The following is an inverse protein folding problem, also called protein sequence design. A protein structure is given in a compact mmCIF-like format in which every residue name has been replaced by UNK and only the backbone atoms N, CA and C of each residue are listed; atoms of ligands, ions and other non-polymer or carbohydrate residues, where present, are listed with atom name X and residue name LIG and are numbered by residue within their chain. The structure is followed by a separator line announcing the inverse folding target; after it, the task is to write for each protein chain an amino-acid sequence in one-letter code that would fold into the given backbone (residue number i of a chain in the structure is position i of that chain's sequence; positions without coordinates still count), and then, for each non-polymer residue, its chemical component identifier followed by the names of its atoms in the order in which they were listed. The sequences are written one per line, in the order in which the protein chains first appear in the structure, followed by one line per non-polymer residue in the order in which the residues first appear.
data_IF_565886441114
#
_entry.id   IF_565886441114
#
_cell.length_a   1.000
_cell.length_b   1.000
_cell.length_c   1.000
_cell.angle_alpha   90.00
_cell.angle_beta   90.00
_cell.angle_gamma   90.00
#
_symmetry.space_group_name_H-M   'P 1'
#
loop_
_entity.id
_entity.type
_entity.pdbx_description
1 polymer ?
#
# COMPACT_ATOMS: atom_id res chain seq x y z
N UNK A 1 -11.73 -10.83 3.00
CA UNK A 1 -10.51 -10.71 4.05
C UNK A 1 -10.48 -9.66 4.10
N UNK A 2 -10.34 -9.10 5.37
CA UNK A 2 -9.63 -7.56 5.90
C UNK A 2 -7.86 -7.67 6.23
N UNK A 3 -7.06 -7.18 5.11
CA UNK A 3 -5.83 -7.01 5.53
C UNK A 3 -5.92 -5.45 5.93
N UNK A 4 -4.66 -5.26 6.95
CA UNK A 4 -4.07 -3.70 6.64
C UNK A 4 -3.31 -4.02 6.14
N UNK A 5 -3.13 -3.20 4.86
CA UNK A 5 -1.76 -2.96 3.87
C UNK A 5 -0.50 -2.43 4.84
N UNK A 6 -0.87 -1.51 5.95
CA UNK A 6 0.25 -1.01 6.68
C UNK A 6 0.29 -1.01 8.04
N UNK A 7 -0.19 -2.80 8.24
CA UNK A 7 0.38 -2.80 9.93
C UNK A 7 0.95 -2.53 10.58
N UNK A 8 2.06 -1.64 10.08
CA UNK A 8 3.22 -1.10 10.92
C UNK A 8 2.35 0.52 11.34
N UNK A 9 1.47 1.18 10.59
CA UNK A 9 0.67 2.12 10.72
C UNK A 9 0.56 1.92 12.34
N UNK A 10 0.27 1.05 13.07
CA UNK A 10 -0.40 0.18 14.20
C UNK A 10 0.28 0.68 15.28
N UNK A 11 2.18 1.27 15.20
CA UNK A 11 2.79 1.45 16.10
C UNK A 11 2.82 3.20 16.02
N UNK A 12 1.99 3.77 15.75
CA UNK A 12 2.00 4.98 15.64
C UNK A 12 0.58 5.38 17.09
N UNK A 13 -0.20 4.17 17.53
CA UNK A 13 -0.91 4.59 18.11
C UNK A 13 -0.31 4.41 19.90
N UNK A 14 0.35 4.21 20.08
CA UNK A 14 1.35 4.78 21.31
C UNK A 14 1.55 5.95 21.54
N UNK A 15 1.96 6.32 20.25
CA UNK A 15 2.59 8.23 20.16
C UNK A 15 1.95 8.87 21.18
N UNK A 16 0.53 9.17 21.17
CA UNK A 16 0.23 9.92 22.32
C UNK A 16 0.19 9.32 23.86
N UNK A 17 0.80 8.46 24.31
CA UNK A 17 0.56 8.53 25.44
C UNK A 17 1.94 8.08 25.61
N UNK A 18 3.07 7.71 24.72
CA UNK A 18 4.53 8.34 25.17
C UNK A 18 4.91 9.95 25.28
N UNK A 19 3.69 10.65 24.26
CA UNK A 19 4.52 12.14 24.47
C UNK A 19 3.19 12.41 26.22
N UNK A 20 2.33 12.09 26.43
CA UNK A 20 1.95 12.19 27.74
C UNK A 20 2.41 11.93 29.11
N UNK A 21 3.41 10.69 28.92
CA UNK A 21 4.13 10.35 29.91
C UNK A 21 5.99 10.89 29.96
N UNK A 22 5.87 11.35 28.44
CA UNK A 22 7.62 11.88 28.39
C UNK A 22 7.76 13.28 28.26
N UNK A 23 6.41 13.99 27.75
CA UNK A 23 6.52 15.14 27.69
C UNK A 23 6.08 15.67 29.27
N UNK A 24 6.72 16.89 29.70
CA UNK A 24 6.74 16.75 31.35
C UNK A 24 5.54 17.94 30.82
N UNK A 25 4.83 18.06 32.19
CA UNK A 25 3.46 18.78 32.44
C UNK A 25 3.77 20.28 32.21
N UNK A 26 3.94 20.75 31.45
CA UNK A 26 3.89 22.86 31.12
C UNK A 26 2.87 22.84 32.32
N UNK A 27 3.20 23.08 33.62
CA UNK A 27 2.58 23.54 34.31
C UNK A 27 2.86 25.65 33.83
N UNK A 28 1.66 26.02 33.10
CA UNK A 28 1.28 26.92 32.71
C UNK A 28 0.70 27.63 33.54
N UNK A 29 1.51 27.66 34.68
CA UNK A 29 1.66 29.21 35.39
C UNK A 29 2.10 30.98 34.78
N UNK A 30 1.36 30.61 33.32
CA UNK A 30 1.92 32.22 32.73
C UNK A 30 0.26 32.63 33.86
N UNK A 31 1.10 32.96 35.12
CA UNK A 31 0.57 33.94 36.00
C UNK A 31 0.32 35.27 35.39
N UNK A 32 -0.96 35.41 34.52
CA UNK A 32 -1.11 36.71 34.24
C UNK A 32 -2.35 37.07 35.43
N UNK A 33 -1.64 38.12 36.35
CA UNK A 33 -1.83 38.24 37.53
C UNK A 33 -3.36 39.37 37.34
N UNK A 34 -4.48 38.52 36.33
CA UNK A 34 -5.42 39.51 36.40
C UNK A 34 -6.28 39.80 37.91
N UNK A 35 -6.23 40.99 38.40
CA UNK A 35 -6.94 41.74 39.48
C UNK A 35 -7.94 41.02 40.32
N UNK A 36 -8.47 40.32 41.08
CA UNK A 36 -9.51 40.23 41.64
C UNK A 36 -10.42 39.34 40.92
N UNK A 37 -10.64 37.93 40.72
CA UNK A 37 -11.56 37.07 40.69
C UNK A 37 -12.37 36.14 41.93
N UNK A 38 -13.47 36.19 41.67
CA UNK A 38 -13.80 35.97 43.00
C UNK A 38 -13.49 34.50 43.06
N UNK A 39 -13.16 33.34 44.00
CA UNK A 39 -12.70 31.83 44.24
C UNK A 39 -13.84 31.25 44.12
N UNK A 40 -14.86 31.10 43.34
CA UNK A 40 -15.61 30.00 42.99
C UNK A 40 -14.74 29.01 43.20
N UNK A 41 -14.51 27.98 44.03
CA UNK A 41 -14.43 26.38 44.41
C UNK A 41 -15.40 26.23 43.98
N UNK A 42 -16.17 25.98 42.83
CA UNK A 42 -16.36 24.73 42.06
C UNK A 42 -16.43 25.28 40.15
N UNK A 43 -14.94 24.80 40.43
CA UNK A 43 -14.54 24.45 38.99
C UNK A 43 -14.54 23.04 38.86
N UNK A 44 -15.92 22.66 38.79
CA UNK A 44 -16.48 21.17 38.53
C UNK A 44 -15.51 20.83 36.91
N UNK A 45 -14.64 19.75 36.83
CA UNK A 45 -13.52 19.54 35.87
C UNK A 45 -14.11 18.60 34.99
N UNK A 46 -15.54 18.46 34.58
CA UNK A 46 -16.14 17.34 33.71
C UNK A 46 -15.97 17.36 31.88
N UNK A 47 -15.63 18.68 31.80
CA UNK A 47 -14.96 19.13 30.39
C UNK A 47 -13.88 18.44 30.06
N UNK A 48 -13.10 18.48 30.63
CA UNK A 48 -11.53 18.12 30.26
C UNK A 48 -11.55 16.54 30.32
N UNK A 49 -12.28 15.82 30.94
CA UNK A 49 -12.26 14.59 30.93
C UNK A 49 -12.85 13.84 29.19
N UNK A 50 -13.75 14.67 28.80
CA UNK A 50 -14.68 14.25 27.75
C UNK A 50 -13.56 14.95 26.69
N UNK A 51 -12.99 16.32 26.74
CA UNK A 51 -11.69 16.48 25.48
C UNK A 51 -11.01 15.52 25.31
N UNK A 52 -10.13 15.02 26.03
CA UNK A 52 -9.52 14.39 26.13
C UNK A 52 -9.77 12.75 25.69
N UNK A 53 -10.76 12.20 26.02
CA UNK A 53 -11.33 11.41 25.26
C UNK A 53 -11.68 11.30 24.22
N UNK A 54 -12.00 12.59 23.71
CA UNK A 54 -12.43 12.86 22.06
C UNK A 54 -11.12 12.99 21.60
N UNK A 55 -10.11 13.35 21.99
CA UNK A 55 -8.89 13.41 21.66
C UNK A 55 -8.49 12.08 21.08
N UNK A 56 -8.17 11.51 22.31
CA UNK A 56 -7.73 9.96 22.23
C UNK A 56 -8.71 9.18 20.66
N UNK A 57 -10.13 9.51 20.91
CA UNK A 57 -10.66 8.70 19.84
C UNK A 57 -10.85 9.31 18.53
N UNK A 58 -10.01 10.87 18.48
CA UNK A 58 -9.99 10.85 17.02
C UNK A 58 -8.36 10.62 16.88
N UNK A 59 -7.69 10.82 17.36
CA UNK A 59 -6.00 10.02 17.31
C UNK A 59 -6.63 8.37 16.46
N UNK A 60 -6.85 7.75 17.60
CA UNK A 60 -7.15 6.08 17.08
C UNK A 60 -8.04 6.17 15.91
N UNK A 61 -9.18 7.07 15.32
CA UNK A 61 -9.77 6.92 13.99
C UNK A 61 -8.40 7.02 12.53
N UNK A 62 -7.98 8.28 12.95
CA UNK A 62 -6.77 8.75 12.36
C UNK A 62 -5.64 7.83 11.85
N UNK A 63 -5.17 7.20 13.18
CA UNK A 63 -4.16 5.71 12.95
C UNK A 63 -4.83 4.67 12.07
N UNK A 64 -6.20 4.14 12.19
CA UNK A 64 -6.74 3.35 11.42
C UNK A 64 -7.11 3.76 9.88
N UNK A 65 -7.53 5.06 10.10
CA UNK A 65 -7.84 5.50 9.02
C UNK A 65 -6.06 5.26 7.95
N UNK A 66 -5.34 5.63 8.68
CA UNK A 66 -3.91 5.70 7.93
C UNK A 66 -3.37 4.33 7.95
N UNK A 67 -3.78 3.23 8.63
CA UNK A 67 -3.54 1.88 8.40
C UNK A 67 -4.32 1.07 6.83
N UNK A 68 -5.29 1.95 6.50
CA UNK A 68 -5.63 1.82 5.28
C UNK A 68 -6.64 0.33 5.11
N UNK A 69 -7.65 -0.22 5.83
CA UNK A 69 -8.36 -1.30 6.03
C UNK A 69 -8.66 -1.56 4.68
N UNK A 70 -8.70 -2.65 4.30
CA UNK A 70 -8.65 -2.83 2.70
C UNK A 70 -9.37 -4.17 2.91
N UNK A 71 -10.52 -4.27 2.07
CA UNK A 71 -11.64 -5.72 2.34
C UNK A 71 -11.26 -6.03 1.01
N UNK A 72 -10.34 -6.94 0.49
CA UNK A 72 -10.08 -7.50 -0.05
C UNK A 72 -11.32 -8.88 -0.21
N UNK A 73 -12.05 -8.63 -1.35
CA UNK A 73 -13.07 -9.77 -1.80
C UNK A 73 -12.58 -11.22 -2.31
N UNK A 74 -13.17 -11.77 -2.47
CA UNK A 74 -13.04 -13.46 -2.49
C UNK A 74 -11.78 -13.00 -3.86
N UNK A 75 -11.06 -14.39 -3.42
CA UNK A 75 -10.02 -13.87 -4.43
C UNK A 75 -10.49 -13.97 -6.03
N UNK A 76 -10.10 -13.50 -6.72
CA UNK A 76 -10.76 -13.52 -8.35
C UNK A 76 -9.59 -14.44 -9.37
N UNK A 77 -10.18 -15.66 -9.13
CA UNK A 77 -8.97 -16.55 -10.22
C UNK A 77 -8.89 -16.20 -11.45
N UNK A 78 -8.20 -15.29 -11.42
CA UNK A 78 -6.94 -15.22 -13.16
C UNK A 78 -7.13 -16.65 -12.87
N UNK A 79 -7.61 -17.47 -14.22
CA UNK A 79 -7.77 -18.15 -14.79
C UNK A 79 -7.22 -17.87 -16.14
N UNK A 80 -5.82 -17.21 -16.37
CA UNK A 80 -5.56 -17.03 -17.96
C UNK A 80 -6.28 -17.67 -19.10
N UNK A 81 -7.08 -17.27 -19.85
CA UNK A 81 -7.48 -18.02 -20.91
C UNK A 81 -6.27 -18.08 -21.47
N UNK A 82 -6.80 -19.38 -21.64
CA UNK A 82 -5.71 -19.96 -22.83
C UNK A 82 -5.99 -19.44 -24.09
N UNK A 83 -5.50 -18.58 -25.34
CA UNK A 83 -6.59 -17.99 -25.99
C UNK A 83 -5.62 -19.44 -27.61
N UNK A 84 -6.56 -19.06 -27.78
CA UNK A 84 -6.25 -20.37 -29.15
C UNK A 84 -5.49 -19.08 -29.78
N UNK A 85 -4.11 -19.47 -30.26
CA UNK A 85 -3.36 -18.71 -31.11
C UNK A 85 -2.88 -19.79 -32.37
N UNK A 86 -3.69 -18.73 -33.35
CA UNK A 86 -2.79 -19.66 -34.76
C UNK A 86 -1.86 -19.10 -35.68
N UNK A 87 -0.72 -19.78 -35.37
CA UNK A 87 0.56 -19.04 -36.14
C UNK A 87 0.19 -19.53 -37.76
N UNK A 88 0.62 -18.74 -38.90
CA UNK A 88 0.46 -18.92 -40.46
C UNK A 88 1.70 -18.08 -40.95
N UNK A 89 2.29 -19.48 -41.00
CA UNK A 89 4.05 -19.24 -41.58
C UNK A 89 3.63 -19.36 -42.85
N UNK A 90 4.59 -18.38 -43.50
CA UNK A 90 4.74 -18.35 -45.30
C UNK A 90 5.38 -19.79 -45.58
N UNK A 91 5.88 -20.71 -47.03
CA UNK A 91 6.11 -21.79 -47.24
C UNK A 91 6.63 -21.18 -48.73
N UNK A 92 6.57 -19.64 -49.15
CA UNK A 92 7.06 -19.23 -51.05
C UNK A 92 8.57 -19.49 -50.84
N UNK A 93 9.19 -19.56 -52.08
CA UNK A 93 10.31 -19.74 -52.34
C UNK A 93 11.39 -18.97 -51.65
N UNK A 94 10.92 -17.61 -51.19
CA UNK A 94 11.92 -16.93 -50.13
C UNK A 94 11.94 -16.77 -48.62
N UNK A 95 10.86 -17.90 -48.18
CA UNK A 95 11.49 -19.17 -46.90
C UNK A 95 12.85 -19.62 -47.33
N UNK A 96 13.45 -19.89 -48.66
CA UNK A 96 14.63 -20.89 -48.67
C UNK A 96 15.97 -20.06 -48.69
N UNK A 97 15.61 -18.57 -48.20
CA UNK A 97 16.87 -18.05 -48.09
C UNK A 97 17.55 -18.22 -47.26
N UNK A 98 18.85 -18.32 -47.59
CA UNK A 98 19.77 -18.78 -46.22
C UNK A 98 20.39 -17.65 -46.13
N UNK A 99 19.51 -16.38 -45.47
CA UNK A 99 20.11 -15.28 -45.30
C UNK A 99 19.83 -15.04 -43.44
N UNK A 100 19.17 -16.13 -42.82
CA UNK A 100 18.95 -15.91 -40.93
C UNK A 100 20.40 -16.40 -40.76
N UNK A 101 21.39 -15.55 -39.68
CA UNK A 101 22.25 -16.20 -38.42
C UNK A 101 21.88 -16.77 -37.22
N UNK A 102 21.90 -18.13 -37.52
CA UNK A 102 21.53 -18.36 -35.82
C UNK A 102 23.01 -19.59 -35.73
N UNK A 103 23.97 -19.02 -34.31
CA UNK A 103 24.65 -19.60 -34.06
C UNK A 103 26.22 -19.77 -34.61
N UNK A 104 26.22 -19.02 -35.55
CA UNK A 104 27.42 -18.71 -36.55
C UNK A 104 27.09 -18.88 -37.74
N UNK A 105 26.21 -20.37 -38.10
CA UNK A 105 25.81 -20.45 -39.37
C UNK A 105 24.45 -19.37 -40.08
N UNK A 106 24.36 -19.54 -41.45
CA UNK A 106 23.50 -19.18 -42.30
C UNK A 106 22.67 -20.15 -42.43
N UNK A 107 21.25 -19.88 -41.84
CA UNK A 107 20.23 -21.24 -42.26
C UNK A 107 18.81 -20.28 -43.13
N UNK A 108 18.00 -21.02 -43.55
CA UNK A 108 16.82 -20.95 -44.12
C UNK A 108 16.04 -20.17 -43.05
N UNK A 109 15.19 -19.31 -43.58
CA UNK A 109 13.98 -18.66 -42.75
C UNK A 109 12.95 -19.21 -42.27
N UNK A 110 12.89 -20.13 -43.03
CA UNK A 110 11.59 -21.55 -42.54
C UNK A 110 12.03 -21.87 -41.14
N UNK A 111 13.40 -22.54 -41.20
CA UNK A 111 14.40 -23.10 -40.00
C UNK A 111 14.22 -22.03 -38.79
N UNK A 112 15.19 -21.04 -39.41
CA UNK A 112 15.13 -20.28 -38.00
C UNK A 112 13.64 -20.00 -37.69
N UNK A 113 12.21 -19.37 -37.77
CA UNK A 113 11.20 -19.60 -37.66
C UNK A 113 10.90 -20.65 -36.82
N UNK A 114 10.83 -21.89 -37.30
CA UNK A 114 10.84 -23.07 -36.49
C UNK A 114 11.65 -23.13 -34.77
N UNK A 115 12.72 -22.94 -35.22
CA UNK A 115 13.17 -22.90 -33.89
C UNK A 115 12.86 -21.73 -32.93
N UNK A 116 12.62 -20.55 -33.42
CA UNK A 116 12.30 -19.76 -32.04
C UNK A 116 10.88 -19.97 -31.86
N UNK A 117 9.99 -20.45 -32.90
CA UNK A 117 8.44 -21.31 -32.79
C UNK A 117 9.00 -22.41 -31.42
N UNK A 118 9.72 -23.19 -31.69
CA UNK A 118 9.76 -24.18 -30.57
C UNK A 118 10.31 -24.01 -29.41
N UNK A 119 11.75 -22.60 -29.47
CA UNK A 119 11.64 -22.01 -28.23
C UNK A 119 10.95 -21.49 -27.10
N UNK A 120 9.72 -21.07 -27.86
CA UNK A 120 8.63 -20.14 -27.44
C UNK A 120 6.95 -21.07 -27.04
N UNK A 121 7.15 -21.75 -27.36
CA UNK A 121 6.56 -22.82 -27.07
C UNK A 121 6.66 -24.00 -25.81
N UNK A 122 7.98 -24.25 -25.77
CA UNK A 122 8.70 -25.07 -25.09
C UNK A 122 8.47 -24.28 -23.71
#
# INVERSE_FOLDING_TARGET
YIQFVWWWALFLLPIPWLVYKFLPQESQQAEIKWAYLPTNENRSKPKQALQKALSIAIWGLLVVACARPVWFGDPVEFQPKYRDLMLVVDLSGSMQQEDMELNGEYIDRLTAVKQVLSDFVA
#
